data_IF_825870151093
#
_entry.id   IF_825870151093
#
_cell.length_a   1.000
_cell.length_b   1.000
_cell.length_c   1.000
_cell.angle_alpha   90.00
_cell.angle_beta   90.00
_cell.angle_gamma   90.00
#
_symmetry.space_group_name_H-M   'P 1'
#
loop_
_entity.id
_entity.type
_entity.pdbx_description
1 polymer ?
#
# COMPACT_ATOMS: atom_id res chain seq x y z
N UNK A 1 42.21 -11.99 7.64
CA UNK A 1 41.07 -11.89 7.50
C UNK A 1 39.95 -11.68 8.35
N UNK A 2 39.18 -10.98 8.36
CA UNK A 2 38.45 -10.94 9.34
C UNK A 2 37.11 -10.44 8.06
N UNK A 3 36.34 -11.26 7.74
CA UNK A 3 35.00 -12.31 7.77
C UNK A 3 34.34 -11.67 8.69
N UNK A 4 33.92 -10.38 9.19
CA UNK A 4 33.35 -9.97 10.65
C UNK A 4 32.66 -8.77 10.57
N UNK A 5 30.67 -9.09 10.00
CA UNK A 5 29.98 -7.82 9.65
C UNK A 5 28.77 -7.94 8.92
N UNK A 6 29.22 -9.48 8.01
CA UNK A 6 27.99 -9.61 7.31
C UNK A 6 26.42 -10.19 8.02
N UNK A 7 26.61 -9.61 8.93
CA UNK A 7 25.69 -10.26 9.80
C UNK A 7 24.01 -9.69 9.51
N UNK A 8 23.42 -10.92 8.40
CA UNK A 8 22.41 -10.66 7.87
C UNK A 8 21.78 -9.42 8.24
N UNK A 9 21.98 -8.37 7.63
CA UNK A 9 20.85 -6.97 7.21
C UNK A 9 19.27 -7.78 6.38
N UNK A 10 18.52 -7.28 6.93
CA UNK A 10 17.41 -7.70 6.83
C UNK A 10 16.72 -6.84 5.63
N UNK A 11 17.75 -6.23 4.85
CA UNK A 11 17.54 -5.45 3.47
C UNK A 11 16.41 -6.01 2.67
N UNK A 12 16.98 -7.35 2.31
CA UNK A 12 16.35 -7.83 1.31
C UNK A 12 15.24 -8.09 1.32
N UNK A 13 14.65 -7.95 2.37
CA UNK A 13 13.33 -9.07 3.36
C UNK A 13 12.22 -7.81 3.53
N UNK A 14 12.88 -6.66 4.32
CA UNK A 14 11.98 -5.38 3.87
C UNK A 14 11.94 -5.08 2.59
N UNK A 15 12.78 -5.22 2.12
CA UNK A 15 12.12 -4.44 0.14
C UNK A 15 11.71 -5.36 -0.50
N UNK A 16 11.42 -6.47 -0.17
CA UNK A 16 10.68 -7.55 -1.07
C UNK A 16 9.36 -7.12 -0.27
N UNK A 17 9.00 -7.31 1.06
CA UNK A 17 7.64 -6.68 1.82
C UNK A 17 6.88 -5.53 1.39
N UNK A 18 8.13 -4.50 1.31
CA UNK A 18 7.53 -3.10 0.80
C UNK A 18 7.40 -3.29 -0.79
N UNK A 19 8.15 -3.73 -1.60
CA UNK A 19 7.82 -4.02 -3.23
C UNK A 19 6.40 -4.70 -3.08
N UNK A 20 6.17 -5.50 -2.85
CA UNK A 20 4.27 -6.12 -2.79
C UNK A 20 3.46 -5.67 -2.21
N UNK A 21 3.80 -4.48 -0.59
CA UNK A 21 2.98 -3.19 -0.47
C UNK A 21 2.68 -2.30 -1.84
N UNK A 22 3.12 -1.84 -2.41
CA UNK A 22 3.83 -1.27 -3.44
C UNK A 22 2.72 -1.77 -4.84
N UNK A 23 3.02 -3.06 -4.78
CA UNK A 23 2.37 -3.64 -5.85
C UNK A 23 1.12 -3.87 -5.71
N UNK A 24 0.28 -4.18 -4.39
CA UNK A 24 -0.67 -4.16 -3.92
C UNK A 24 -1.44 -2.77 -4.44
N UNK A 25 -0.88 -1.72 -4.20
CA UNK A 25 -1.01 -0.08 -3.95
C UNK A 25 -1.40 -0.22 -5.93
N UNK A 26 -0.85 0.21 -6.40
CA UNK A 26 -0.72 -0.48 -7.72
C UNK A 26 -1.80 -0.66 -8.52
N UNK A 27 -1.91 -2.07 -7.85
CA UNK A 27 -3.49 -2.91 -8.52
C UNK A 27 -4.29 -2.14 -7.90
N UNK A 28 -4.57 -1.75 -6.80
CA UNK A 28 -6.00 -1.28 -6.78
C UNK A 28 -6.17 0.29 -7.63
N UNK A 29 -5.15 1.24 -8.02
CA UNK A 29 -5.14 2.02 -8.85
C UNK A 29 -5.78 1.58 -10.59
N UNK A 30 -4.81 -0.01 -10.82
CA UNK A 30 -5.38 -0.20 -11.98
C UNK A 30 -6.86 -0.68 -11.88
N UNK A 31 -7.42 -1.27 -10.61
CA UNK A 31 -8.52 -2.00 -10.91
C UNK A 31 -9.64 -0.72 -10.92
N UNK A 32 -9.93 0.54 -10.49
CA UNK A 32 -10.55 1.49 -10.31
C UNK A 32 -10.02 1.78 -11.79
N UNK A 33 -9.57 1.93 -12.68
CA UNK A 33 -8.67 2.48 -14.29
C UNK A 33 -9.51 1.46 -14.69
N UNK A 34 -9.45 0.36 -14.76
CA UNK A 34 -10.09 -0.89 -15.46
C UNK A 34 -11.69 -1.14 -15.26
N UNK A 35 -12.16 -0.34 -14.46
CA UNK A 35 -13.67 -0.86 -13.91
C UNK A 35 -14.86 -0.44 -15.39
N UNK A 36 -15.43 -0.95 -15.97
CA UNK A 36 -16.28 -0.60 -16.91
C UNK A 36 -17.22 0.94 -16.49
N UNK A 37 -17.28 1.15 -15.21
CA UNK A 37 -17.68 2.75 -14.66
C UNK A 37 -16.69 2.78 -13.87
N UNK A 38 -17.21 3.92 -12.73
CA UNK A 38 -15.98 4.21 -11.43
C UNK A 38 -16.38 3.80 -10.14
N UNK A 39 -18.52 2.90 -10.05
CA UNK A 39 -18.71 2.30 -9.39
C UNK A 39 -18.10 0.69 -9.23
N UNK A 40 -17.95 0.56 -10.22
CA UNK A 40 -17.53 -1.07 -10.86
C UNK A 40 -15.91 -1.15 -10.44
N UNK A 41 -15.02 0.00 -10.63
CA UNK A 41 -13.81 0.09 -10.51
C UNK A 41 -13.31 0.04 -9.13
N UNK A 42 -14.29 1.17 -8.54
CA UNK A 42 -14.15 1.12 -6.34
C UNK A 42 -14.47 -0.66 -6.03
N UNK A 43 -15.38 -0.80 -6.72
CA UNK A 43 -16.02 -2.09 -6.08
C UNK A 43 -15.15 -3.49 -6.21
N UNK A 44 -14.35 -3.51 -7.31
CA UNK A 44 -13.15 -4.45 -7.85
C UNK A 44 -12.17 -4.27 -6.78
N UNK A 45 -11.51 -3.05 -6.88
CA UNK A 45 -10.70 -2.60 -5.92
C UNK A 45 -10.73 -2.60 -4.55
N UNK A 46 -12.42 -2.78 -3.94
CA UNK A 46 -12.73 -3.23 -2.43
C UNK A 46 -11.93 -4.05 -2.27
N UNK A 47 -12.65 -5.18 -3.04
CA UNK A 47 -12.72 -6.89 -2.97
C UNK A 47 -11.32 -7.24 -3.43
N UNK A 48 -10.75 -6.59 -4.18
CA UNK A 48 -8.93 -6.93 -4.08
C UNK A 48 -8.61 -6.63 -2.96
N UNK A 49 -8.62 -5.49 -2.49
CA UNK A 49 -7.70 -4.91 -1.09
C UNK A 49 -8.59 -6.47 0.04
N UNK A 50 -9.76 -6.31 -0.05
CA UNK A 50 -10.08 -7.34 1.10
C UNK A 50 -9.77 -8.84 0.94
N UNK A 51 -9.68 -9.01 0.06
CA UNK A 51 -8.61 -10.63 -0.28
C UNK A 51 -7.00 -10.52 -0.14
N UNK A 52 -6.42 -9.04 -0.31
CA UNK A 52 -5.06 -9.05 0.34
C UNK A 52 -4.80 -8.58 1.46
N UNK A 53 -6.06 -8.41 2.53
CA UNK A 53 -5.60 -7.28 3.69
C UNK A 53 -4.36 -8.01 4.65
N UNK A 54 -5.34 -9.51 5.05
CA UNK A 54 -4.25 -10.27 5.75
C UNK A 54 -2.20 -10.49 5.32
N UNK A 55 -2.38 -10.38 3.85
CA UNK A 55 -1.30 -10.19 3.69
C UNK A 55 -0.40 -8.66 3.88
N UNK A 56 -1.33 -8.08 3.59
CA UNK A 56 -0.32 -6.35 4.08
C UNK A 56 -0.21 -6.40 5.33
N UNK A 57 -1.30 -6.66 6.18
CA UNK A 57 -0.98 -6.20 7.40
C UNK A 57 0.25 -7.47 7.80
N UNK A 58 0.49 -8.81 7.25
CA UNK A 58 1.53 -9.70 7.75
C UNK A 58 2.92 -9.31 7.71
N UNK A 59 3.05 -8.43 5.83
CA UNK A 59 4.16 -7.71 5.74
C UNK A 59 4.50 -6.59 6.09
N UNK A 60 3.42 -5.40 6.74
CA UNK A 60 3.45 -4.50 7.48
C UNK A 60 4.04 -4.71 9.11
N UNK A 61 3.48 -5.82 9.67
CA UNK A 61 4.07 -6.09 11.18
C UNK A 61 5.46 -6.71 10.81
N UNK A 62 5.97 -7.13 9.82
CA UNK A 62 7.46 -8.41 9.70
C UNK A 62 8.49 -6.64 9.34
N UNK A 63 7.97 -5.76 8.72
CA UNK A 63 8.60 -4.22 8.56
C UNK A 63 8.94 -3.94 9.86
N UNK A 64 7.43 -3.71 10.32
CA UNK A 64 7.68 -2.69 12.28
C UNK A 64 8.36 -3.40 12.99
N UNK A 65 8.45 -4.69 12.89
CA UNK A 65 9.13 -5.46 13.69
C UNK A 65 10.45 -5.71 13.76
N UNK A 66 11.40 -4.86 12.54
CA UNK A 66 12.58 -4.98 11.87
C UNK A 66 13.21 -4.07 13.44
N UNK A 67 14.36 -3.93 13.75
CA UNK A 67 14.73 -3.06 14.40
C UNK A 67 15.80 -2.50 13.60
N UNK A 68 15.80 -0.82 14.10
CA UNK A 68 16.79 0.28 12.94
C UNK A 68 18.06 -0.22 12.94
N UNK A 69 18.71 -0.79 13.90
CA UNK A 69 20.10 -1.40 13.37
C UNK A 69 20.27 -2.82 12.05
N UNK A 70 19.04 -3.24 12.12
CA UNK A 70 19.28 -4.52 11.37
C UNK A 70 18.92 -4.01 9.43
N UNK A 71 18.63 -2.75 9.70
CA UNK A 71 18.59 -2.54 8.08
C UNK A 71 19.70 -1.31 8.02
N UNK A 72 19.84 -1.04 6.59
CA UNK A 72 20.85 0.22 6.31
C UNK A 72 19.66 1.88 6.55
N UNK A 73 20.22 2.48 6.50
CA UNK A 73 19.91 4.22 6.41
C UNK A 73 19.29 4.30 4.99
N UNK A 74 19.95 3.15 3.95
CA UNK A 74 18.99 3.21 2.27
C UNK A 74 17.72 2.61 2.36
N UNK A 75 17.86 1.44 3.45
CA UNK A 75 16.44 0.52 3.31
C UNK A 75 15.48 0.80 3.87
N UNK A 76 15.49 2.15 5.25
CA UNK A 76 14.55 3.15 5.90
C UNK A 76 14.12 3.78 5.30
N UNK A 77 14.99 4.32 4.17
CA UNK A 77 14.48 5.27 2.87
C UNK A 77 13.48 4.97 2.69
N UNK A 78 13.80 3.68 1.79
CA UNK A 78 12.69 3.20 0.65
C UNK A 78 11.93 2.57 1.47
N UNK A 79 11.46 2.13 3.05
CA UNK A 79 10.69 2.10 3.57
C UNK A 79 9.34 3.22 3.47
N UNK A 80 10.04 4.27 3.89
CA UNK A 80 9.30 5.74 3.81
C UNK A 80 8.83 6.19 2.59
N UNK A 81 9.89 6.10 1.47
CA UNK A 81 9.64 6.37 -0.17
C UNK A 81 8.35 5.42 -0.55
N UNK A 82 8.28 4.05 -0.40
CA UNK A 82 7.38 3.07 -0.92
C UNK A 82 6.19 3.27 0.15
N UNK A 83 5.84 3.60 1.65
CA UNK A 83 4.54 3.79 1.97
C UNK A 83 4.13 5.08 1.67
N UNK A 84 4.64 6.16 1.51
CA UNK A 84 4.45 7.82 0.98
C UNK A 84 4.06 7.62 -0.71
N UNK A 85 4.78 6.79 -1.25
CA UNK A 85 4.12 6.42 -2.82
C UNK A 85 2.92 5.75 -2.94
N UNK A 86 2.74 4.43 -2.10
CA UNK A 86 1.84 3.90 -2.10
C UNK A 86 0.31 4.23 -1.48
N UNK A 87 0.60 5.59 -0.75
CA UNK A 87 -0.60 5.96 0.09
C UNK A 87 -0.91 6.90 -1.36
N UNK A 88 -0.03 7.84 -1.63
CA UNK A 88 -0.35 8.98 -2.74
C UNK A 88 -0.94 8.58 -3.55
N UNK A 89 -0.63 7.18 -4.09
CA UNK A 89 -1.03 6.58 -5.39
C UNK A 89 -2.40 6.43 -5.14
N UNK A 90 -2.82 5.78 -3.98
CA UNK A 90 -4.27 5.46 -3.97
C UNK A 90 -5.04 6.51 -3.12
N UNK A 91 -4.58 8.03 -2.45
CA UNK A 91 -5.16 9.06 -2.42
C UNK A 91 -5.17 9.89 -3.14
N UNK A 92 -4.60 9.78 -4.62
CA UNK A 92 -5.08 10.30 -5.73
C UNK A 92 -6.14 9.97 -6.78
N UNK A 93 -6.92 8.70 -6.62
CA UNK A 93 -8.12 8.13 -6.64
C UNK A 93 -8.94 9.41 -6.89
N UNK A 94 -9.30 9.98 -5.43
CA UNK A 94 -10.12 10.91 -5.03
C UNK A 94 -10.14 12.59 -5.90
N UNK A 95 -9.14 12.69 -6.42
CA UNK A 95 -8.78 13.65 -7.72
C UNK A 95 -9.31 13.10 -8.79
N UNK A 96 -8.71 11.56 -9.15
CA UNK A 96 -9.47 11.05 -10.35
C UNK A 96 -10.44 11.47 -10.46
N UNK A 97 -11.47 10.92 -9.55
CA UNK A 97 -12.91 10.64 -9.66
C UNK A 97 -13.75 11.75 -8.97
N UNK A 98 -13.12 13.16 -8.71
CA UNK A 98 -13.69 13.71 -7.95
C UNK A 98 -15.11 14.58 -8.82
N UNK A 99 -15.10 14.70 -10.07
CA UNK A 99 -16.15 15.51 -10.94
C UNK A 99 -17.20 14.26 -10.87
N UNK A 100 -16.56 12.96 -11.30
CA UNK A 100 -18.11 11.68 -10.52
C UNK A 100 -18.68 11.49 -9.73
N UNK A 101 -17.54 11.71 -8.47
CA UNK A 101 -18.14 11.80 -7.01
C UNK A 101 -18.79 12.97 -6.66
N UNK A 102 -19.17 13.84 -6.88
CA UNK A 102 -19.87 14.95 -6.70
C UNK A 102 -21.18 14.97 -6.38
N UNK A 103 -21.77 14.20 -7.60
CA UNK A 103 -23.00 13.67 -8.31
C UNK A 103 -23.59 12.17 -7.72
N UNK A 104 -22.59 11.89 -6.84
CA UNK A 104 -22.83 9.93 -6.55
C UNK A 104 -22.37 9.85 -5.06
N UNK A 105 -23.24 9.84 -4.29
CA UNK A 105 -22.77 9.98 -2.96
C UNK A 105 -22.44 8.25 -2.38
N UNK A 106 -22.53 7.89 -3.23
CA UNK A 106 -22.49 5.95 -3.17
C UNK A 106 -21.22 5.53 -3.24
N UNK A 107 -21.45 6.53 -4.82
CA UNK A 107 -19.29 6.41 -5.13
C UNK A 107 -18.48 7.01 -4.23
N UNK A 108 -18.63 8.15 -3.86
CA UNK A 108 -17.75 9.01 -3.28
C UNK A 108 -17.37 8.45 -1.49
N UNK A 109 -18.65 7.55 -1.19
CA UNK A 109 -18.30 6.92 0.25
C UNK A 109 -17.58 5.28 0.13
N UNK A 110 -17.76 4.75 -0.90
CA UNK A 110 -17.04 3.08 -1.43
C UNK A 110 -15.78 4.07 -1.73
N UNK A 111 -15.59 4.65 -2.14
CA UNK A 111 -13.74 5.37 -2.52
C UNK A 111 -13.43 6.07 -1.31
N UNK A 112 -14.29 6.91 -0.73
CA UNK A 112 -13.86 7.20 1.06
C UNK A 112 -13.13 5.94 1.46
N UNK A 113 -13.96 4.40 1.76
CA UNK A 113 -13.90 3.80 1.93
C UNK A 113 -13.01 2.89 1.70
N UNK A 114 -12.35 3.21 0.74
CA UNK A 114 -11.21 2.13 0.01
C UNK A 114 -9.71 2.56 0.29
N UNK A 115 -10.08 4.12 0.26
CA UNK A 115 -8.89 4.72 0.48
C UNK A 115 -8.26 4.88 2.14
N UNK A 116 -9.34 4.91 2.90
CA UNK A 116 -9.37 4.79 4.56
C UNK A 116 -8.67 3.44 4.65
N UNK A 117 -9.10 2.75 4.34
CA UNK A 117 -8.76 1.21 4.68
C UNK A 117 -7.53 0.68 4.46
N UNK A 118 -7.17 0.98 3.03
CA UNK A 118 -6.02 0.59 2.41
C UNK A 118 -4.95 2.00 2.70
N UNK A 119 -5.14 2.85 4.06
CA UNK A 119 -4.13 3.68 4.59
C UNK A 119 -4.24 3.23 6.04
N UNK A 120 -5.27 2.53 6.73
CA UNK A 120 -4.83 1.91 7.76
C UNK A 120 -4.44 0.96 7.82
N UNK A 121 -4.14 -0.25 7.01
CA UNK A 121 -3.43 -1.30 6.68
C UNK A 121 -1.72 -0.71 6.66
N UNK A 122 -1.42 0.61 6.24
CA UNK A 122 -0.07 1.08 5.82
C UNK A 122 0.37 1.62 7.63
N UNK A 123 -0.81 1.78 8.25
CA UNK A 123 -0.37 2.44 9.91
C UNK A 123 -0.41 1.45 10.67
N UNK A 124 -0.76 0.02 10.36
CA UNK A 124 -0.41 -1.18 10.98
C UNK A 124 -1.85 -1.52 12.02
N UNK A 125 -3.26 -1.03 11.74
CA UNK A 125 -4.25 -1.32 12.15
C UNK A 125 -5.22 -3.01 11.60
#
# INVERSE_FOLDING_TARGET
>A
MAVAGAACSKDASVATDMDAVGAIAAELVRKVKAGADPSAGVADAQAYLDAHKAEIQERMARVSGVRGFQISDETKKRVMDVMMSAAGEVNTLKISLMTQTMGNEALNRSLNKLVADFNALLQGA
#
